data_IF_228254212786
#
_entry.id   IF_228254212786
#
_cell.length_a   1.000
_cell.length_b   1.000
_cell.length_c   1.000
_cell.angle_alpha   90.00
_cell.angle_beta   90.00
_cell.angle_gamma   90.00
#
_symmetry.space_group_name_H-M   'P 1'
#
loop_
_entity.id
_entity.type
_entity.pdbx_description
1 polymer ?
#
# COMPACT_ATOMS: atom_id res chain seq x y z
N UNK A 1 -21.21 0.70 7.51
CA UNK A 1 -19.93 1.23 7.78
C UNK A 1 -19.28 1.92 6.88
N UNK A 2 -18.67 3.20 7.37
CA UNK A 2 -17.80 3.87 5.84
C UNK A 2 -16.78 3.34 5.56
N UNK A 3 -16.55 2.85 4.34
CA UNK A 3 -15.95 2.35 3.61
C UNK A 3 -14.86 3.08 2.92
N UNK A 4 -13.57 3.30 2.05
CA UNK A 4 -12.94 3.79 1.33
C UNK A 4 -13.47 4.00 -0.47
N UNK A 5 -13.92 2.35 -0.60
CA UNK A 5 -14.69 2.40 -2.15
C UNK A 5 -15.66 1.00 -1.57
N UNK A 6 -16.38 0.70 -3.05
CA UNK A 6 -17.18 -0.34 -2.48
C UNK A 6 -16.18 -1.81 -2.86
N UNK A 7 -16.19 -2.68 -2.59
CA UNK A 7 -16.14 -4.05 -2.14
C UNK A 7 -16.70 -5.29 -2.47
N UNK A 8 -16.97 -5.58 -4.01
CA UNK A 8 -18.00 -6.43 -4.84
C UNK A 8 -17.82 -7.63 -4.60
N UNK A 9 -16.06 -8.19 -4.62
CA UNK A 9 -15.93 -9.65 -4.52
C UNK A 9 -14.35 -9.54 -4.72
N UNK A 10 -13.67 -10.58 -3.62
CA UNK A 10 -12.60 -10.53 -3.85
C UNK A 10 -12.27 -11.74 -5.33
N UNK A 11 -12.80 -11.86 -5.86
CA UNK A 11 -12.84 -12.61 -7.45
C UNK A 11 -11.61 -11.24 -8.21
N UNK A 12 -10.79 -12.19 -8.55
CA UNK A 12 -9.65 -11.50 -9.58
C UNK A 12 -10.05 -11.07 -10.83
N UNK A 13 -11.25 -11.67 -11.25
CA UNK A 13 -12.44 -11.22 -11.98
C UNK A 13 -13.21 -10.45 -12.31
N UNK A 14 -13.19 -10.51 -11.31
CA UNK A 14 -15.15 -9.60 -10.26
C UNK A 14 -14.75 -8.43 -11.22
N UNK A 15 -16.07 -7.42 -10.50
CA UNK A 15 -15.91 -5.85 -10.66
C UNK A 15 -15.52 -5.15 -9.66
N UNK A 16 -14.61 -4.46 -10.01
CA UNK A 16 -14.04 -3.38 -8.96
C UNK A 16 -14.57 -2.04 -9.14
N UNK A 17 -14.96 -1.00 -7.65
CA UNK A 17 -15.26 0.39 -7.73
C UNK A 17 -14.04 0.98 -8.03
N UNK A 18 -14.32 1.44 -9.49
CA UNK A 18 -12.86 2.13 -9.76
C UNK A 18 -13.26 3.69 -9.74
N UNK A 19 -14.68 4.33 -9.73
CA UNK A 19 -14.83 5.60 -9.61
C UNK A 19 -14.66 5.68 -7.96
N UNK A 20 -14.90 4.58 -7.10
CA UNK A 20 -15.02 5.13 -5.05
C UNK A 20 -13.14 4.84 -4.59
N UNK A 21 -12.71 3.94 -6.03
CA UNK A 21 -10.93 3.97 -5.51
C UNK A 21 -10.20 5.53 -6.12
N UNK A 22 -10.65 6.21 -6.98
CA UNK A 22 -10.59 7.53 -7.96
C UNK A 22 -10.30 8.43 -6.70
N UNK A 23 -11.60 8.45 -6.44
CA UNK A 23 -12.35 9.38 -5.32
C UNK A 23 -11.53 9.41 -3.92
N UNK A 24 -11.08 8.03 -3.57
CA UNK A 24 -10.39 7.86 -2.13
C UNK A 24 -9.14 8.15 -2.64
N UNK A 25 -8.33 8.29 -3.74
CA UNK A 25 -7.35 8.56 -4.13
C UNK A 25 -7.28 10.16 -4.17
N UNK A 26 -8.04 11.15 -4.96
CA UNK A 26 -8.12 12.46 -4.73
C UNK A 26 -8.01 12.81 -3.23
N UNK A 27 -8.76 12.33 -2.41
CA UNK A 27 -8.92 12.72 -1.03
C UNK A 27 -7.32 12.34 -0.27
N UNK A 28 -6.97 11.45 -0.42
CA UNK A 28 -5.78 11.05 0.35
C UNK A 28 -4.74 11.94 -0.55
N UNK A 29 -4.36 12.31 -1.73
CA UNK A 29 -3.47 12.91 -2.51
C UNK A 29 -3.83 14.48 -2.20
N UNK A 30 -5.05 14.76 -1.67
CA UNK A 30 -5.12 16.33 -1.32
C UNK A 30 -4.68 16.22 0.23
N UNK A 31 -4.61 15.10 1.11
CA UNK A 31 -4.08 14.99 2.46
C UNK A 31 -2.69 15.33 2.40
N UNK A 32 -1.53 14.55 1.22
CA UNK A 32 -0.32 14.52 1.30
C UNK A 32 -0.20 15.96 0.16
N UNK A 33 -0.70 16.50 0.00
CA UNK A 33 -0.35 17.70 -0.58
C UNK A 33 -0.67 19.13 0.78
N UNK A 34 -1.46 18.91 1.62
CA UNK A 34 -1.73 19.83 2.95
C UNK A 34 -0.32 19.58 3.59
N UNK A 35 0.47 18.24 3.37
CA UNK A 35 1.22 18.02 4.30
C UNK A 35 2.84 18.60 3.43
N UNK A 36 3.02 18.76 2.47
CA UNK A 36 4.11 19.24 1.25
C UNK A 36 3.76 20.96 1.56
N UNK A 37 2.01 21.17 1.14
CA UNK A 37 1.98 22.45 1.61
C UNK A 37 2.89 22.96 2.94
N UNK A 38 2.54 22.35 3.74
CA UNK A 38 3.50 22.61 5.03
C UNK A 38 5.11 22.47 5.02
N UNK A 39 5.45 22.15 4.49
CA UNK A 39 7.00 22.49 4.23
C UNK A 39 7.29 20.81 4.48
N UNK A 40 6.96 19.73 3.99
CA UNK A 40 7.28 18.29 4.03
C UNK A 40 7.43 18.08 3.15
N UNK A 41 8.94 17.27 2.58
CA UNK A 41 9.01 16.61 1.65
C UNK A 41 8.42 15.86 1.59
N UNK A 42 7.82 15.02 0.50
CA UNK A 42 7.30 14.18 -0.46
C UNK A 42 8.31 12.98 -0.05
N UNK A 43 9.46 12.57 -0.17
CA UNK A 43 10.59 12.06 0.31
C UNK A 43 10.72 11.71 1.87
N UNK A 44 9.86 12.35 2.46
CA UNK A 44 9.54 12.31 4.20
C UNK A 44 8.24 11.43 4.46
N UNK A 45 7.64 11.60 3.56
CA UNK A 45 6.13 10.77 3.32
C UNK A 45 5.89 9.25 3.44
N UNK A 46 5.46 8.60 4.21
CA UNK A 46 5.26 6.58 3.83
C UNK A 46 3.85 7.43 4.34
N UNK A 47 3.26 6.55 3.53
CA UNK A 47 1.66 6.18 3.13
C UNK A 47 1.30 4.98 3.54
N UNK A 48 0.90 3.77 4.47
CA UNK A 48 0.58 3.16 5.20
C UNK A 48 -0.97 2.64 5.37
N UNK A 49 -1.42 1.47 5.19
CA UNK A 49 -2.50 1.42 5.65
C UNK A 49 -2.84 -0.15 5.57
N UNK A 50 -3.88 -0.02 6.29
CA UNK A 50 -4.38 -2.05 6.99
C UNK A 50 -5.75 -2.23 5.85
N UNK A 51 -5.66 -3.74 5.53
CA UNK A 51 -7.18 -4.25 4.84
C UNK A 51 -7.27 -3.45 3.41
N UNK A 52 -8.45 -3.07 3.41
CA UNK A 52 -9.07 -1.63 2.51
C UNK A 52 -7.81 -0.08 2.28
N UNK A 53 -7.58 0.18 3.79
CA UNK A 53 -6.76 1.47 3.97
C UNK A 53 -5.19 1.08 3.17
N UNK A 54 -4.54 -0.45 2.99
CA UNK A 54 -3.40 -1.08 2.49
C UNK A 54 -3.14 -0.87 1.13
N UNK A 55 -4.41 -1.52 0.12
CA UNK A 55 -5.08 -1.40 -0.91
C UNK A 55 -5.21 -0.03 -1.58
N UNK A 56 -5.49 0.75 -1.15
CA UNK A 56 -5.55 2.42 -1.03
C UNK A 56 -4.15 2.89 -0.89
N UNK A 57 -3.52 2.06 -0.17
CA UNK A 57 -2.11 2.61 -0.02
C UNK A 57 -0.95 2.51 -1.40
N UNK A 58 -1.58 1.12 -1.38
CA UNK A 58 -0.34 0.26 -2.68
C UNK A 58 -0.94 1.34 -4.26
N UNK A 59 -2.02 1.49 -4.09
CA UNK A 59 -2.63 2.16 -5.76
C UNK A 59 -2.10 3.45 -5.50
N UNK A 60 -2.32 4.33 -4.65
CA UNK A 60 -2.13 5.51 -4.73
C UNK A 60 -0.59 5.73 -4.77
N UNK A 61 0.23 5.41 -4.25
CA UNK A 61 1.96 4.95 -4.10
C UNK A 61 2.30 4.53 -5.19
N UNK A 62 1.72 3.61 -6.36
CA UNK A 62 2.11 3.02 -7.11
C UNK A 62 1.81 4.38 -8.41
N UNK A 63 0.41 4.80 -8.66
CA UNK A 63 0.19 5.25 -9.67
C UNK A 63 -0.07 6.69 -9.25
N UNK A 64 0.55 7.77 -7.97
CA UNK A 64 0.72 8.86 -7.98
C UNK A 64 1.52 9.50 -8.66
N UNK A 65 1.13 11.23 -8.33
CA UNK A 65 2.32 11.92 -8.82
C UNK A 65 3.65 12.31 -7.87
N UNK A 66 3.59 11.86 -6.53
CA UNK A 66 4.29 12.12 -5.67
C UNK A 66 5.59 10.68 -5.06
N UNK A 67 6.45 11.06 -5.42
CA UNK A 67 7.59 10.46 -4.73
C UNK A 67 7.65 9.79 -3.45
N UNK A 68 7.14 9.08 -3.03
CA UNK A 68 6.85 9.21 -1.49
C UNK A 68 8.09 8.26 -1.01
N UNK A 69 8.81 8.41 0.70
CA UNK A 69 9.41 7.93 0.77
C UNK A 69 8.98 5.96 1.13
N UNK A 70 8.25 5.76 1.34
CA UNK A 70 7.41 3.96 1.03
C UNK A 70 5.91 4.06 1.43
N UNK A 71 6.01 3.00 1.33
CA UNK A 71 4.94 2.12 1.26
C UNK A 71 4.51 1.12 2.16
N UNK A 72 3.35 1.35 3.32
CA UNK A 72 3.16 0.03 3.98
C UNK A 72 1.72 -0.42 4.04
N UNK A 73 1.88 -1.79 3.29
CA UNK A 73 0.67 -2.46 3.28
C UNK A 73 0.28 -3.60 3.39
N UNK A 74 -0.66 -3.72 4.92
CA UNK A 74 -0.51 -4.31 5.73
C UNK A 74 -2.15 -5.11 4.95
N UNK A 75 -1.78 -6.50 5.10
CA UNK A 75 -3.35 -7.80 4.50
C UNK A 75 -4.25 -7.34 3.94
N UNK A 76 -3.46 -6.95 2.57
CA UNK A 76 -4.50 -6.36 1.46
C UNK A 76 -3.84 -6.77 -0.05
N UNK A 77 -5.22 -6.19 -1.11
CA UNK A 77 -4.41 -6.43 -2.51
C UNK A 77 -3.92 -5.62 -2.92
N UNK A 78 -3.77 -5.29 -4.65
CA UNK A 78 -3.68 -4.32 -5.47
C UNK A 78 -5.15 -4.21 -6.58
N UNK A 79 -5.68 -3.25 -6.00
CA UNK A 79 -6.40 -3.09 -6.53
C UNK A 79 -6.74 -2.31 -8.22
N UNK A 80 -7.61 -2.67 -9.18
CA UNK A 80 -7.00 -2.44 -10.45
C UNK A 80 -6.15 -3.27 -11.16
N UNK A 81 -5.71 -4.35 -10.43
CA UNK A 81 -4.56 -4.85 -10.70
C UNK A 81 -3.92 -5.41 -12.02
N UNK A 82 -4.85 -5.50 -13.04
CA UNK A 82 -5.14 -5.58 -14.28
C UNK A 82 -4.73 -4.45 -15.10
N UNK A 83 -5.01 -2.97 -14.29
CA UNK A 83 -4.23 -1.92 -15.32
C UNK A 83 -3.13 -1.95 -15.03
N UNK A 84 -2.23 -2.37 -14.09
CA UNK A 84 -1.09 -2.40 -14.07
C UNK A 84 -0.43 -2.68 -14.96
N UNK A 85 1.15 -2.77 -15.12
CA UNK A 85 1.85 -1.20 -15.33
C UNK A 85 1.40 -0.20 -15.97
N UNK A 86 0.11 -0.53 -16.47
CA UNK A 86 -0.11 0.86 -17.49
C UNK A 86 -0.68 2.38 -16.35
N UNK A 87 -1.14 1.95 -14.98
CA UNK A 87 -1.35 2.68 -13.92
C UNK A 87 0.11 3.43 -13.47
N UNK A 88 1.12 2.68 -13.35
CA UNK A 88 2.34 2.67 -12.77
C UNK A 88 2.78 3.94 -13.47
N UNK A 89 3.02 5.15 -12.22
CA UNK A 89 4.01 6.55 -12.40
C UNK A 89 5.40 6.01 -12.37
N UNK A 90 6.04 6.31 -13.35
CA UNK A 90 7.27 6.28 -13.61
C UNK A 90 8.14 6.81 -12.65
N UNK A 91 8.02 7.47 -12.40
CA UNK A 91 8.82 8.28 -10.93
C UNK A 91 8.76 7.05 -9.64
N UNK A 92 7.84 6.14 -9.22
CA UNK A 92 7.42 5.40 -8.33
C UNK A 92 7.97 4.11 -9.01
N UNK A 93 8.71 3.15 -9.87
CA UNK A 93 9.39 2.54 -10.40
C UNK A 93 10.29 1.96 -8.92
N UNK A 94 10.88 2.66 -8.30
CA UNK A 94 11.76 2.52 -7.03
C UNK A 94 11.30 2.80 -5.85
N UNK A 95 9.94 3.18 -5.36
CA UNK A 95 9.13 3.28 -4.29
C UNK A 95 9.12 2.46 -3.37
N UNK A 96 9.99 2.58 -2.04
CA UNK A 96 10.31 1.32 -1.73
C UNK A 96 8.85 0.59 -1.03
N UNK A 97 8.50 -0.53 -0.82
CA UNK A 97 6.85 -0.97 -0.38
C UNK A 97 7.17 -2.03 0.45
N UNK A 98 6.95 -2.28 1.66
CA UNK A 98 6.96 -3.06 3.02
C UNK A 98 5.40 -3.80 2.90
N UNK A 99 5.33 -4.23 1.91
CA UNK A 99 3.75 -5.76 2.07
C UNK A 99 3.48 -6.66 3.14
N UNK A 100 2.95 -6.79 3.94
CA UNK A 100 2.59 -7.88 4.82
C UNK A 100 1.65 -8.58 4.88
N UNK A 101 1.57 -10.03 5.04
CA UNK A 101 -0.03 -10.31 5.38
C UNK A 101 0.16 -11.54 6.54
N UNK A 102 -0.90 -12.10 7.14
CA UNK A 102 -1.14 -13.46 7.78
C UNK A 102 -1.29 -14.81 7.13
N UNK A 103 -0.94 -15.69 7.10
CA UNK A 103 -1.19 -16.74 6.63
C UNK A 103 -2.44 -17.40 6.84
N UNK A 104 -2.90 -17.39 8.10
CA UNK A 104 -4.38 -17.30 8.38
C UNK A 104 -4.98 -16.05 8.31
N UNK A 105 -5.32 -15.30 7.73
CA UNK A 105 -6.42 -14.24 7.39
C UNK A 105 -7.32 -15.00 6.17
N UNK A 106 -8.59 -14.63 7.06
CA UNK A 106 -9.66 -15.18 6.54
C UNK A 106 -10.56 -14.28 6.12
N UNK A 107 -9.99 -12.88 5.94
CA UNK A 107 -11.54 -11.99 5.77
C UNK A 107 -10.72 -11.50 4.25
N UNK A 108 -9.08 -11.21 4.46
CA UNK A 108 -8.18 -10.83 3.00
C UNK A 108 -7.62 -11.97 2.83
N UNK A 109 -8.06 -13.00 2.23
CA UNK A 109 -7.26 -14.37 1.93
C UNK A 109 -5.64 -14.16 1.60
N UNK A 110 -5.00 -14.90 2.35
CA UNK A 110 -3.09 -15.10 2.11
C UNK A 110 -3.38 -15.15 0.51
N UNK A 111 -3.81 -15.55 -0.33
CA UNK A 111 -3.36 -15.91 -1.54
C UNK A 111 -3.37 -14.82 -2.38
N UNK A 112 -4.36 -14.00 -1.87
CA UNK A 112 -4.65 -12.42 -2.71
C UNK A 112 -3.17 -11.05 -2.69
N UNK A 113 -2.27 -11.33 -1.35
CA UNK A 113 -1.71 -10.98 -0.78
C UNK A 113 0.01 -11.23 -1.66
N UNK A 114 0.47 -12.58 -1.98
CA UNK A 114 0.89 -13.35 -2.65
C UNK A 114 0.57 -12.94 -4.07
N UNK A 115 -0.68 -13.00 -4.91
CA UNK A 115 -0.77 -12.78 -6.29
C UNK A 115 -0.09 -11.66 -6.21
N UNK A 116 -0.69 -10.41 -5.23
CA UNK A 116 0.02 -8.95 -4.99
C UNK A 116 1.33 -9.06 -5.23
N UNK A 117 1.87 -9.53 -4.69
CA UNK A 117 3.30 -9.40 -4.33
C UNK A 117 4.16 -9.59 -5.86
N UNK A 118 3.37 -10.89 -6.32
CA UNK A 118 4.36 -11.35 -7.92
C UNK A 118 3.71 -10.86 -8.37
N UNK A 119 2.85 -9.57 -8.46
CA UNK A 119 2.81 -8.27 -9.96
C UNK A 119 3.25 -7.02 -9.24
N UNK A 120 4.01 -7.11 -8.28
CA UNK A 120 4.61 -5.62 -7.98
C UNK A 120 5.79 -6.34 -8.25
N UNK A 121 6.26 -7.09 -7.95
CA UNK A 121 7.26 -7.19 -8.06
C UNK A 121 7.99 -7.40 -9.98
N UNK A 122 7.37 -7.61 -10.77
CA UNK A 122 7.15 -7.76 -12.03
C UNK A 122 7.73 -6.23 -12.51
N UNK A 123 7.28 -5.17 -12.03
CA UNK A 123 7.16 -3.86 -12.18
C UNK A 123 7.90 -2.74 -11.07
N UNK A 124 8.23 -3.16 -9.94
CA UNK A 124 8.55 -2.00 -9.00
C UNK A 124 9.70 -3.12 -8.38
N UNK A 125 11.21 -2.28 -8.17
CA UNK A 125 12.12 -2.82 -7.83
C UNK A 125 12.72 -2.97 -6.08
N UNK A 126 11.66 -2.21 -5.51
CA UNK A 126 12.12 -2.32 -4.20
C UNK A 126 11.18 -2.56 -2.98
N UNK A 127 10.52 -3.89 -3.65
CA UNK A 127 9.29 -4.25 -2.74
C UNK A 127 9.95 -5.68 -2.15
N UNK A 128 9.58 -5.73 -0.90
CA UNK A 128 9.66 -6.81 0.17
C UNK A 128 8.02 -7.25 0.52
N UNK A 129 7.61 -8.79 0.76
CA UNK A 129 6.59 -9.25 0.94
C UNK A 129 7.18 -10.15 2.36
N UNK A 130 6.80 -9.61 3.40
CA UNK A 130 6.64 -10.52 4.48
C UNK A 130 5.32 -11.36 5.09
N UNK A 131 5.71 -12.67 5.27
CA UNK A 131 4.48 -13.02 6.10
C UNK A 131 4.43 -13.72 7.47
N UNK A 132 3.74 -13.73 8.16
CA UNK A 132 3.66 -13.80 9.31
C UNK A 132 2.31 -15.14 9.99
N UNK A 133 3.20 -16.09 10.22
CA UNK A 133 2.79 -17.21 10.16
C UNK A 133 1.76 -17.67 11.87
N UNK A 134 0.42 -18.14 11.16
CA UNK A 134 -0.29 -18.02 12.39
C UNK A 134 -1.37 -16.45 12.35
N UNK A 135 -1.00 -15.56 11.77
CA UNK A 135 -1.68 -14.23 12.00
C UNK A 135 -2.52 -14.29 11.10
N UNK A 136 -3.79 -14.74 11.90
CA UNK A 136 -5.25 -14.12 11.33
C UNK A 136 -5.13 -12.46 10.63
N UNK A 137 -6.43 -11.65 10.28
CA UNK A 137 -6.96 -10.46 10.09
C UNK A 137 -6.58 -9.55 11.17
N UNK A 138 -5.60 -9.16 11.10
CA UNK A 138 -5.27 -8.46 12.55
C UNK A 138 -3.51 -7.86 12.25
N UNK A 139 -2.80 -7.26 13.50
CA UNK A 139 -1.38 -6.39 13.83
C UNK A 139 -1.00 -7.82 14.22
N UNK A 140 0.36 -7.86 14.09
CA UNK A 140 1.33 -9.10 15.51
C UNK A 140 2.37 -8.09 16.11
N UNK A 141 3.09 -8.73 17.21
CA UNK A 141 3.84 -7.78 17.51
C UNK A 141 5.30 -7.98 16.60
N UNK A 142 5.53 -8.92 16.34
CA UNK A 142 6.85 -9.21 14.90
C UNK A 142 6.41 -8.13 14.05
N UNK A 143 5.04 -7.87 13.47
CA UNK A 143 4.59 -7.21 12.00
C UNK A 143 4.84 -5.78 12.94
N UNK A 144 5.27 -5.09 13.85
CA UNK A 144 4.83 -4.09 14.48
C UNK A 144 6.35 -3.41 14.51
N UNK A 145 7.40 -4.40 15.17
CA UNK A 145 8.63 -4.30 15.12
C UNK A 145 9.33 -4.34 13.45
N UNK A 146 8.89 -4.94 12.48
CA UNK A 146 9.22 -4.75 10.90
C UNK A 146 8.57 -3.53 10.56
N UNK A 147 7.88 -2.84 11.06
CA UNK A 147 7.47 -1.33 10.58
C UNK A 147 8.01 -0.46 11.32
N UNK A 148 7.79 -0.56 12.47
CA UNK A 148 8.84 0.06 12.83
C UNK A 148 10.33 0.08 11.85
N UNK A 149 11.48 -0.50 12.06
CA UNK A 149 12.41 -1.14 11.24
C UNK A 149 12.32 -0.22 9.88
N UNK A 150 11.11 -0.75 9.36
CA UNK A 150 10.72 0.13 7.87
C UNK A 150 11.02 1.68 7.87
N UNK A 151 9.80 2.22 8.76
CA UNK A 151 10.19 3.59 9.28
C UNK A 151 10.96 4.50 9.41
N UNK A 152 12.03 3.51 10.30
CA UNK A 152 13.37 4.71 10.83
C UNK A 152 14.27 4.45 9.43
N UNK A 153 14.58 3.49 8.86
CA UNK A 153 15.46 3.45 7.81
C UNK A 153 14.50 3.98 6.20
N UNK A 154 13.53 4.58 6.37
CA UNK A 154 13.06 5.39 5.50
C UNK A 154 12.83 6.82 5.59
N UNK A 155 12.63 7.51 7.19
CA UNK A 155 12.47 8.61 7.39
C UNK A 155 13.42 8.59 8.61
N UNK A 156 14.89 8.84 8.40
CA UNK A 156 15.82 8.94 9.32
C UNK A 156 16.15 10.56 9.92
N UNK A 157 16.47 10.57 11.22
CA UNK A 157 16.28 11.63 12.01
C UNK A 157 16.95 12.84 11.42
N UNK A 158 15.95 13.89 10.92
CA UNK A 158 17.23 15.38 10.39
C UNK A 158 17.85 15.84 11.68
N UNK A 159 19.18 15.68 11.04
CA UNK A 159 20.30 16.17 11.67
C UNK A 159 19.88 17.58 12.00
N UNK A 160 19.77 18.15 13.45
CA UNK A 160 19.67 19.68 13.46
C UNK A 160 20.98 20.14 13.32
#
# INVERSE_FOLDING_TARGET
>A
MPAWFDLFSFDPSGQEDKPGIEKSQELITNLIEEEINSGIDPSRIVLGGFSQGGALSLFIGLSGKYKLAGIIALSCWLPLHKSFPGLLNSNNVKVPIMQAHGDCDSVVPYYLGQQTSEAIKSFVKNHEFKTYKGLAHSSGAEEMEDIEDFLESRLPSINQ
#
